data_IF_973117999093
#
_entry.id   IF_973117999093
#
_cell.length_a   1.000
_cell.length_b   1.000
_cell.length_c   1.000
_cell.angle_alpha   90.00
_cell.angle_beta   90.00
_cell.angle_gamma   90.00
#
_symmetry.space_group_name_H-M   'P 1'
#
loop_
_entity.id
_entity.type
_entity.pdbx_description
1 polymer ?
#
# COMPACT_ATOMS: atom_id res chain seq x y z
N UNK A 1 -9.64 -6.21 -31.07
CA UNK A 1 -9.62 -5.93 -30.74
C UNK A 1 -9.14 -5.51 -30.02
N UNK A 2 -8.81 -5.52 -30.25
CA UNK A 2 -8.31 -5.71 -29.77
C UNK A 2 -7.63 -5.03 -29.73
N UNK A 3 -7.35 -5.22 -30.00
CA UNK A 3 -6.67 -5.02 -30.01
C UNK A 3 -7.79 -4.23 -30.34
N UNK A 4 -8.14 -4.39 -30.89
CA UNK A 4 -8.50 -4.43 -31.19
C UNK A 4 -9.33 -3.87 -30.07
N UNK A 5 -9.61 -4.08 -30.11
CA UNK A 5 -9.70 -3.59 -29.51
C UNK A 5 -9.71 -2.86 -28.91
N UNK A 6 -9.11 -3.09 -28.74
CA UNK A 6 -8.58 -2.99 -27.90
C UNK A 6 -8.36 -2.99 -27.49
N UNK A 7 -8.45 -2.69 -27.89
CA UNK A 7 -8.12 -2.32 -27.75
C UNK A 7 -8.90 -1.86 -27.49
N UNK A 8 -9.58 -2.42 -27.98
CA UNK A 8 -10.55 -2.54 -27.32
C UNK A 8 -11.38 -2.46 -26.92
N UNK A 9 -10.87 -2.44 -26.82
CA UNK A 9 -10.49 -2.49 -25.67
C UNK A 9 -10.46 -1.55 -25.21
N UNK A 10 -9.97 -1.38 -25.40
CA UNK A 10 -9.47 -1.40 -24.89
C UNK A 10 -9.17 -1.59 -24.02
N UNK A 11 -9.23 -1.53 -23.60
CA UNK A 11 -8.90 -1.97 -22.91
C UNK A 11 -8.83 -1.67 -21.78
N UNK A 12 -9.66 -1.72 -21.69
CA UNK A 12 -9.48 -1.82 -20.58
C UNK A 12 -9.02 -1.84 -19.83
N UNK A 13 -8.56 -1.80 -19.40
CA UNK A 13 -7.66 -2.15 -19.23
C UNK A 13 -7.55 -2.12 -17.79
N UNK A 14 -5.92 -2.01 -17.16
CA UNK A 14 -5.88 -2.56 -16.46
C UNK A 14 -5.94 -4.46 -16.48
N UNK A 15 -6.99 -4.95 -16.45
CA UNK A 15 -7.30 -6.27 -16.74
C UNK A 15 -6.20 -7.13 -17.54
N UNK A 16 -5.50 -7.64 -17.55
CA UNK A 16 -4.48 -8.61 -18.33
C UNK A 16 -4.94 -8.92 -19.78
N UNK A 17 -5.72 -9.72 -19.54
CA UNK A 17 -6.58 -9.81 -21.11
C UNK A 17 -7.12 -8.96 -21.66
N UNK A 18 -7.50 -7.64 -21.24
CA UNK A 18 -7.96 -6.65 -21.73
C UNK A 18 -6.77 -6.02 -22.69
N UNK A 19 -5.84 -6.00 -21.42
CA UNK A 19 -4.31 -5.22 -22.12
C UNK A 19 -3.94 -6.32 -23.48
N UNK A 20 -4.00 -7.24 -23.26
CA UNK A 20 -3.66 -8.43 -24.46
C UNK A 20 -4.40 -7.70 -25.66
N UNK A 21 -6.30 -7.63 -25.57
CA UNK A 21 -6.72 -7.38 -26.33
C UNK A 21 -6.84 -5.89 -26.96
N UNK A 22 -6.37 -4.80 -26.31
CA UNK A 22 -6.03 -4.05 -26.61
C UNK A 22 -4.56 -3.59 -27.88
N UNK A 23 -3.90 -4.64 -27.43
CA UNK A 23 -2.65 -4.48 -27.61
C UNK A 23 -3.10 -4.71 -29.29
N UNK A 24 -3.72 -6.20 -29.30
CA UNK A 24 -3.76 -6.90 -30.85
C UNK A 24 -4.71 -5.97 -31.69
N UNK A 25 -5.76 -5.21 -30.95
CA UNK A 25 -6.46 -4.07 -31.84
C UNK A 25 -5.45 -3.00 -32.17
N UNK A 26 -4.20 -2.55 -31.73
CA UNK A 26 -3.49 -1.78 -31.64
C UNK A 26 -2.50 -1.94 -32.89
N UNK A 27 -2.26 -3.41 -32.83
CA UNK A 27 -1.48 -4.05 -33.86
C UNK A 27 -2.18 -4.01 -35.36
N UNK A 28 -3.64 -3.72 -34.74
CA UNK A 28 -4.07 -3.88 -36.40
C UNK A 28 -4.41 -5.52 -37.01
N UNK A 29 -4.03 -6.25 -35.89
CA UNK A 29 -3.94 -7.64 -36.47
C UNK A 29 -4.34 -8.62 -35.14
N UNK A 30 -4.64 -10.25 -35.80
CA UNK A 30 -5.23 -11.08 -34.26
C UNK A 30 -3.97 -11.04 -33.52
N UNK A 31 -3.90 -11.07 -32.11
CA UNK A 31 -3.48 -11.09 -31.04
C UNK A 31 -2.25 -12.65 -32.05
N UNK A 32 -1.38 -12.37 -31.74
CA UNK A 32 -0.33 -13.55 -31.71
C UNK A 32 -0.17 -13.70 -30.45
N UNK A 33 -0.44 -15.02 -30.57
CA UNK A 33 -0.04 -15.99 -28.42
C UNK A 33 1.41 -15.50 -28.05
N UNK A 34 2.27 -15.89 -29.02
CA UNK A 34 3.45 -14.86 -28.32
C UNK A 34 3.75 -13.71 -28.12
N UNK A 35 3.25 -12.85 -29.04
CA UNK A 35 3.52 -11.53 -28.72
C UNK A 35 2.74 -11.23 -27.16
N UNK A 36 1.10 -12.23 -27.25
CA UNK A 36 1.01 -11.65 -25.94
C UNK A 36 1.82 -12.20 -24.88
N UNK A 37 2.05 -13.28 -25.12
CA UNK A 37 3.25 -13.51 -23.79
C UNK A 37 3.81 -12.70 -23.11
N UNK A 38 4.55 -12.52 -24.47
CA UNK A 38 5.49 -11.53 -24.22
C UNK A 38 5.63 -10.09 -23.61
N UNK A 39 4.26 -9.61 -24.41
CA UNK A 39 3.45 -8.53 -23.59
C UNK A 39 3.46 -8.56 -22.10
N UNK A 40 3.03 -9.83 -21.02
CA UNK A 40 2.24 -9.91 -20.25
C UNK A 40 3.97 -10.14 -19.47
N UNK A 41 4.92 -10.66 -19.60
CA UNK A 41 6.34 -10.90 -19.28
C UNK A 41 6.82 -9.64 -19.11
N UNK A 42 7.02 -8.44 -20.34
CA UNK A 42 7.67 -7.37 -20.01
C UNK A 42 6.04 -6.64 -18.75
N UNK A 43 5.23 -6.52 -18.99
CA UNK A 43 4.81 -5.66 -17.79
C UNK A 43 5.03 -6.29 -16.35
N UNK A 44 5.32 -7.78 -16.21
CA UNK A 44 5.13 -7.82 -15.10
C UNK A 44 6.57 -7.63 -14.83
N UNK A 45 7.92 -8.06 -15.27
CA UNK A 45 8.67 -7.42 -15.57
C UNK A 45 8.91 -5.97 -14.88
N UNK A 46 8.53 -5.12 -15.56
CA UNK A 46 8.45 -3.80 -15.06
C UNK A 46 8.13 -3.27 -13.79
N UNK A 47 6.75 -4.13 -13.45
CA UNK A 47 5.80 -4.51 -12.14
C UNK A 47 6.89 -4.67 -10.58
N UNK A 48 7.85 -5.44 -11.56
CA UNK A 48 8.71 -6.54 -10.50
C UNK A 48 9.97 -6.48 -10.69
N UNK A 49 10.39 -5.66 -10.88
CA UNK A 49 11.81 -5.30 -11.63
C UNK A 49 12.74 -6.75 -10.90
N UNK A 50 12.98 -6.64 -9.57
CA UNK A 50 13.47 -7.59 -8.71
C UNK A 50 12.72 -9.00 -8.42
N UNK A 51 11.84 -9.64 -9.48
CA UNK A 51 11.23 -10.65 -9.19
C UNK A 51 10.43 -10.90 -8.05
N UNK A 52 9.85 -10.00 -7.28
CA UNK A 52 9.28 -10.10 -5.89
C UNK A 52 8.27 -8.75 -5.93
N UNK A 53 7.06 -8.98 -6.38
CA UNK A 53 6.03 -7.61 -5.96
C UNK A 53 5.85 -7.71 -4.11
N UNK A 54 6.17 -5.91 -4.54
CA UNK A 54 5.45 -5.42 -3.23
C UNK A 54 4.19 -5.91 -2.55
N UNK A 55 4.05 -6.63 -1.47
CA UNK A 55 3.08 -6.91 -0.53
C UNK A 55 2.32 -5.86 -0.27
N UNK A 56 1.20 -6.21 -0.17
CA UNK A 56 0.04 -5.33 0.33
C UNK A 56 0.22 -5.54 1.64
N UNK A 57 -0.52 -4.17 2.47
CA UNK A 57 -0.19 -3.77 3.64
C UNK A 57 -0.24 -5.20 4.65
N UNK A 58 -1.40 -5.69 4.23
CA UNK A 58 -1.87 -6.99 5.24
C UNK A 58 -0.66 -8.33 4.91
N UNK A 59 -1.04 -8.12 3.70
CA UNK A 59 0.24 -9.07 3.47
C UNK A 59 1.93 -8.97 3.59
N UNK A 60 2.13 -8.11 4.50
CA UNK A 60 3.46 -8.06 4.63
C UNK A 60 3.86 -9.11 5.47
N UNK A 61 4.84 -10.00 5.23
CA UNK A 61 5.33 -10.68 6.01
C UNK A 61 6.24 -10.88 7.36
N UNK A 62 6.55 -9.64 7.67
CA UNK A 62 7.03 -9.25 8.63
C UNK A 62 5.99 -8.38 9.86
N UNK A 63 5.37 -9.14 11.08
CA UNK A 63 4.28 -8.95 12.00
C UNK A 63 4.96 -7.33 12.25
N UNK A 64 5.59 -6.92 12.49
CA UNK A 64 5.88 -5.26 13.04
C UNK A 64 5.45 -4.33 11.82
N UNK A 65 6.09 -4.59 10.69
CA UNK A 65 5.86 -3.81 9.77
C UNK A 65 4.38 -3.96 8.83
N UNK A 66 3.51 -5.00 8.75
CA UNK A 66 2.43 -5.52 8.58
C UNK A 66 1.68 -4.91 9.58
N UNK A 67 1.80 -4.75 10.98
CA UNK A 67 0.83 -3.65 11.42
C UNK A 67 1.17 -2.36 11.41
N UNK A 68 2.00 -2.01 11.14
CA UNK A 68 2.54 -0.33 11.04
C UNK A 68 2.15 -0.30 9.65
N UNK A 69 2.18 -0.84 8.52
CA UNK A 69 1.48 -0.42 7.41
C UNK A 69 0.07 -0.17 7.47
N UNK A 70 -0.67 -1.83 8.61
CA UNK A 70 -2.07 -1.57 8.42
C UNK A 70 -2.69 -0.02 8.76
N UNK A 71 -1.63 0.13 10.09
CA UNK A 71 -2.64 1.37 11.13
C UNK A 71 -1.92 2.26 10.15
N UNK A 72 -1.14 2.57 9.43
CA UNK A 72 -1.12 4.15 8.50
C UNK A 72 -2.03 4.02 7.35
N UNK A 73 -2.03 3.30 7.03
CA UNK A 73 -3.02 3.11 5.94
C UNK A 73 -4.38 3.24 6.28
N UNK A 74 -5.17 2.59 7.51
CA UNK A 74 -6.01 2.81 7.93
C UNK A 74 -6.57 4.56 8.29
N UNK A 75 -5.60 4.88 8.94
CA UNK A 75 -5.31 6.57 9.47
C UNK A 75 -5.64 7.49 8.28
N UNK A 76 -4.20 7.19 7.22
CA UNK A 76 -4.51 7.83 5.68
C UNK A 76 -6.04 7.72 5.17
N UNK A 77 -6.27 6.39 5.24
CA UNK A 77 -7.76 6.23 4.45
C UNK A 77 -8.98 6.87 5.26
N UNK A 78 -8.82 7.34 6.64
CA UNK A 78 -9.68 8.20 7.83
C UNK A 78 -9.40 9.35 7.50
N UNK A 79 -8.63 10.02 7.15
CA UNK A 79 -8.18 11.59 6.64
C UNK A 79 -7.32 12.13 8.47
N UNK A 80 -7.05 10.91 9.00
CA UNK A 80 -6.07 11.49 10.42
C UNK A 80 -5.18 12.47 10.36
N UNK A 81 -5.06 13.21 9.45
CA UNK A 81 -3.67 13.79 9.31
C UNK A 81 -4.15 15.54 10.27
N UNK A 82 -2.98 15.54 10.78
CA UNK A 82 -2.60 17.20 11.30
C UNK A 82 -3.97 17.65 12.25
N UNK A 83 -4.30 17.91 11.90
CA UNK A 83 -6.04 18.61 13.08
C UNK A 83 -6.66 17.51 13.49
N UNK A 84 -6.76 16.44 12.48
CA UNK A 84 -7.97 15.42 12.23
C UNK A 84 -6.86 14.04 13.16
N UNK A 85 -7.64 14.41 14.36
CA UNK A 85 -6.58 13.00 15.11
C UNK A 85 -7.99 11.94 15.58
N UNK A 86 -7.50 11.12 16.31
CA UNK A 86 -8.58 9.46 16.54
C UNK A 86 -7.54 9.46 17.87
N UNK A 87 -8.27 8.44 18.89
CA UNK A 87 -8.00 7.82 20.22
C UNK A 87 -6.88 6.89 19.79
N UNK A 88 -5.61 7.14 20.77
CA UNK A 88 -4.42 6.19 20.24
C UNK A 88 -5.14 4.54 20.83
N UNK A 89 -6.19 4.60 21.88
CA UNK A 89 -6.26 2.71 21.78
C UNK A 89 -7.17 2.67 20.79
N UNK A 90 -7.52 3.31 19.53
CA UNK A 90 -8.49 2.93 18.68
C UNK A 90 -7.10 2.32 17.06
N UNK A 91 -6.24 2.61 17.76
CA UNK A 91 -4.80 1.72 16.83
C UNK A 91 -4.59 0.33 16.81
N UNK A 92 -5.07 -0.30 17.80
CA UNK A 92 -5.65 -1.84 18.04
C UNK A 92 -7.04 -2.51 17.43
N UNK A 93 -7.65 -1.51 17.11
CA UNK A 93 -8.82 -1.77 16.42
C UNK A 93 -8.72 -2.76 15.03
N UNK A 94 -9.43 -3.77 15.15
CA UNK A 94 -9.64 -4.67 13.74
C UNK A 94 -8.59 -5.32 13.87
N UNK A 95 -7.73 -5.69 14.69
CA UNK A 95 -6.12 -6.45 14.75
C UNK A 95 -6.68 -7.59 15.55
N UNK A 96 -6.50 -9.27 15.57
CA UNK A 96 -6.89 -10.38 16.26
C UNK A 96 -6.35 -10.37 17.38
N UNK A 97 -6.95 -10.69 18.51
CA UNK A 97 -6.51 -10.52 19.83
C UNK A 97 -5.12 -10.90 20.04
N UNK A 98 -4.15 -11.58 19.26
CA UNK A 98 -2.87 -12.04 19.27
C UNK A 98 -1.78 -10.79 19.32
N UNK A 99 -2.69 -9.92 18.14
CA UNK A 99 -1.77 -8.78 17.57
C UNK A 99 -2.02 -7.23 18.28
N UNK A 100 -2.99 -7.37 19.11
CA UNK A 100 -3.28 -6.17 20.02
C UNK A 100 -2.11 -5.57 20.57
N UNK A 101 -1.36 -6.12 21.63
CA UNK A 101 -0.60 -6.14 22.06
C UNK A 101 1.00 -5.47 21.12
N UNK A 102 1.20 -5.97 20.03
CA UNK A 102 1.71 -5.84 18.71
C UNK A 102 1.30 -4.13 18.53
N UNK A 103 -0.08 -4.19 17.82
CA UNK A 103 -0.54 -2.84 17.53
C UNK A 103 0.02 -1.55 17.96
N UNK A 104 -0.44 -2.06 19.64
CA UNK A 104 0.05 -0.92 20.60
C UNK A 104 1.11 -0.98 20.71
N UNK A 105 1.94 -0.96 20.72
CA UNK A 105 3.59 -1.31 20.59
C UNK A 105 4.28 -0.51 19.30
N UNK A 106 3.55 -1.02 18.50
CA UNK A 106 3.92 -0.58 16.59
C UNK A 106 3.44 0.90 16.85
N UNK A 107 2.33 1.39 17.50
CA UNK A 107 1.93 2.71 17.89
C UNK A 107 2.83 3.87 18.38
N UNK A 108 3.23 2.94 19.75
CA UNK A 108 4.30 3.64 20.07
C UNK A 108 5.49 3.99 19.58
N UNK A 109 6.10 2.61 18.69
CA UNK A 109 7.23 3.34 17.87
C UNK A 109 7.12 4.41 16.72
N UNK A 110 6.12 4.59 16.20
CA UNK A 110 5.35 5.34 15.58
C UNK A 110 5.21 6.53 16.08
N UNK A 111 5.36 6.72 17.11
CA UNK A 111 5.47 8.35 17.66
C UNK A 111 6.22 8.58 18.15
N UNK A 112 7.57 7.49 18.49
CA UNK A 112 8.57 7.96 19.10
C UNK A 112 9.44 8.08 17.49
N UNK A 113 9.49 7.35 16.53
CA UNK A 113 9.82 7.92 15.32
C UNK A 113 9.38 8.97 14.82
N UNK A 114 8.04 9.79 14.92
CA UNK A 114 7.68 11.19 14.99
C UNK A 114 6.36 10.80 13.13
N UNK A 115 6.09 9.56 12.95
CA UNK A 115 5.38 9.28 12.01
C UNK A 115 4.12 9.58 12.36
N UNK A 116 3.46 9.55 13.53
CA UNK A 116 2.97 9.66 14.67
C UNK A 116 2.98 10.65 15.32
N UNK A 117 1.91 12.08 15.56
CA UNK A 117 2.20 12.53 16.62
C UNK A 117 0.86 12.88 17.14
N UNK A 118 0.95 13.13 18.65
CA UNK A 118 0.34 13.09 19.71
C UNK A 118 -0.46 14.20 19.84
N UNK A 119 -1.38 14.61 20.41
CA UNK A 119 -2.08 15.50 20.42
C UNK A 119 -2.58 15.19 22.13
N UNK A 120 -2.76 16.56 23.29
CA UNK A 120 -2.58 16.26 24.19
C UNK A 120 -3.90 16.56 24.28
N UNK A 121 -4.55 15.88 25.37
CA UNK A 121 -6.56 15.94 25.51
C UNK A 121 -6.43 15.50 26.84
N UNK A 122 -7.29 15.93 27.20
CA UNK A 122 -7.53 15.74 28.88
C UNK A 122 -8.21 14.35 29.05
N UNK A 123 -7.22 13.38 29.75
CA UNK A 123 -7.92 11.78 29.96
C UNK A 123 -7.24 10.53 29.00
N UNK A 124 -7.26 11.39 27.91
CA UNK A 124 -7.09 10.76 26.40
C UNK A 124 -6.03 11.00 25.39
N UNK A 125 -5.35 9.91 25.06
CA UNK A 125 -4.55 10.15 24.30
C UNK A 125 -4.54 10.12 22.30
N UNK A 126 -4.83 11.48 22.19
CA UNK A 126 -4.79 11.54 20.36
C UNK A 126 -3.70 11.59 19.73
N UNK A 127 -3.87 10.54 18.39
CA UNK A 127 -2.59 10.46 17.80
C UNK A 127 -3.79 11.33 16.28
N UNK A 128 -2.13 11.61 15.24
CA UNK A 128 -2.09 11.37 14.11
C UNK A 128 -1.63 11.61 13.42
N UNK A 129 -1.48 11.52 11.85
CA UNK A 129 -0.13 11.41 10.60
C UNK A 129 0.04 12.27 10.41
N UNK A 130 1.87 12.73 11.06
CA UNK A 130 2.40 13.77 10.93
C UNK A 130 2.96 14.06 9.28
N UNK A 131 1.48 15.49 9.26
CA UNK A 131 2.17 15.77 7.81
C UNK A 131 3.67 15.76 7.24
N UNK A 132 4.09 16.15 7.47
CA UNK A 132 5.91 16.42 8.06
C UNK A 132 6.67 15.07 7.51
N UNK A 133 5.94 14.39 7.84
CA UNK A 133 6.26 12.53 7.44
C UNK A 133 5.14 12.45 6.48
N UNK A 134 4.53 12.75 5.48
CA UNK A 134 3.63 12.53 4.31
C UNK A 134 4.66 11.03 3.57
N UNK A 135 6.04 11.57 3.16
CA UNK A 135 6.26 11.05 2.35
C UNK A 135 7.16 9.82 2.85
N UNK A 136 7.26 9.77 3.95
CA UNK A 136 8.08 8.68 4.38
C UNK A 136 6.86 7.57 4.86
N UNK A 137 5.46 8.47 5.14
CA UNK A 137 4.74 7.83 5.31
C UNK A 137 4.11 6.61 3.86
N UNK A 138 3.55 7.37 3.57
CA UNK A 138 3.37 6.48 1.88
C UNK A 138 4.05 5.88 1.70
N UNK A 139 5.24 6.12 1.81
CA UNK A 139 6.30 5.48 1.54
C UNK A 139 6.02 3.73 1.64
N UNK A 140 5.94 3.95 3.50
CA UNK A 140 5.84 2.71 4.00
C UNK A 140 4.87 2.09 3.49
N UNK A 141 3.79 2.75 3.29
CA UNK A 141 2.21 1.77 3.12
C UNK A 141 2.69 1.10 1.50
N UNK A 142 2.74 1.80 0.64
CA UNK A 142 3.14 1.09 -0.85
C UNK A 142 4.04 0.88 -1.20
N UNK A 143 5.42 0.56 -0.18
CA UNK A 143 6.48 -0.27 -0.36
C UNK A 143 7.28 -0.98 0.48
N UNK A 144 6.71 -0.88 1.69
CA UNK A 144 6.86 -1.62 2.92
C UNK A 144 8.10 -0.92 3.30
N UNK A 145 8.78 0.13 2.53
CA UNK A 145 10.32 0.58 3.08
C UNK A 145 9.95 1.64 4.02
N UNK A 146 10.82 1.40 5.18
CA UNK A 146 10.71 2.48 6.81
C UNK A 146 11.87 3.07 6.59
N UNK A 147 11.83 3.96 7.11
CA UNK A 147 12.71 5.24 6.87
C UNK A 147 13.87 4.81 7.51
N UNK A 148 14.52 5.36 7.97
CA UNK A 148 16.05 4.86 8.50
C UNK A 148 15.79 5.52 10.19
N UNK A 149 16.29 5.00 11.21
CA UNK A 149 15.51 5.45 12.43
C UNK A 149 14.15 4.69 13.09
N UNK A 150 13.40 4.24 12.05
CA UNK A 150 11.96 3.72 12.84
C UNK A 150 12.69 2.52 12.95
N UNK A 151 12.38 2.22 14.91
CA UNK A 151 12.36 0.41 15.07
C UNK A 151 10.70 0.31 15.75
N UNK A 152 11.13 -0.57 14.50
CA UNK A 152 9.33 -1.45 14.93
C UNK A 152 9.61 -2.78 15.76
N UNK A 153 9.04 -3.19 16.52
CA UNK A 153 8.98 -4.74 17.81
C UNK A 153 8.71 -6.03 16.53
#
# INVERSE_FOLDING_TARGET
VLAEAALREPIGAGHPLRIAEAVARFGGRPADPRSVEEQEELVYGLLDPAGAAVARPHEDPDPGRRVARRILQRLNGMGKWGGYHTDFAHLARGFAGNERALAQAVGEALLVDGMLAEKPSVGQRHVFLNPRRAADIHKLIETGESPPGLKLP
#
